data_IF_235172294368
#
_entry.id   IF_235172294368
#
_cell.length_a   1.000
_cell.length_b   1.000
_cell.length_c   1.000
_cell.angle_alpha   90.00
_cell.angle_beta   90.00
_cell.angle_gamma   90.00
#
_symmetry.space_group_name_H-M   'P 1'
#
loop_
_entity.id
_entity.type
_entity.pdbx_description
1 polymer ?
#
# COMPACT_ATOMS: atom_id res chain seq x y z
N UNK A 1 26.72 7.50 -11.37
CA UNK A 1 25.55 7.73 -12.45
C UNK A 1 25.37 6.13 -12.33
N UNK A 2 24.27 5.94 -11.01
CA UNK A 2 23.48 4.73 -10.90
C UNK A 2 21.86 5.12 -11.26
N UNK A 3 22.10 5.48 -12.83
CA UNK A 3 20.25 5.33 -12.38
C UNK A 3 20.11 3.69 -12.39
N UNK A 4 18.94 4.15 -11.66
CA UNK A 4 18.09 2.83 -10.73
C UNK A 4 16.64 2.69 -11.89
N UNK A 5 17.20 1.95 -12.78
CA UNK A 5 16.40 1.43 -14.05
C UNK A 5 15.48 0.95 -12.90
N UNK A 6 13.88 1.30 -12.71
CA UNK A 6 12.67 0.77 -12.36
C UNK A 6 12.47 0.06 -13.48
N UNK A 7 12.89 -1.17 -13.27
CA UNK A 7 12.23 -2.27 -14.31
C UNK A 7 10.94 -2.84 -13.79
N UNK A 8 9.64 -2.60 -14.42
CA UNK A 8 8.24 -2.46 -14.44
C UNK A 8 7.56 -3.99 -14.15
N UNK A 9 7.49 -4.92 -13.69
CA UNK A 9 7.16 -6.19 -13.83
C UNK A 9 5.97 -6.37 -15.12
N UNK A 10 6.11 -7.60 -15.66
CA UNK A 10 5.59 -7.50 -16.91
C UNK A 10 3.64 -7.35 -16.27
N UNK A 11 3.05 -6.53 -17.39
CA UNK A 11 1.36 -6.27 -16.55
C UNK A 11 1.36 -4.98 -16.25
N UNK A 12 2.26 -4.23 -15.50
CA UNK A 12 2.41 -3.74 -14.48
C UNK A 12 1.94 -1.96 -15.49
N UNK A 13 2.51 -1.93 -16.12
CA UNK A 13 2.52 -0.77 -17.59
C UNK A 13 1.41 -0.67 -17.86
N UNK A 14 0.09 -1.69 -18.34
CA UNK A 14 -0.84 -2.16 -18.54
C UNK A 14 -1.94 -1.63 -17.66
N UNK A 15 -1.75 -2.21 -16.13
CA UNK A 15 -2.53 -1.31 -15.00
C UNK A 15 -2.23 -0.43 -14.74
N UNK A 16 -0.99 0.41 -15.00
CA UNK A 16 -1.10 2.17 -14.71
C UNK A 16 -1.87 2.74 -15.69
N UNK A 17 -1.84 2.23 -17.10
CA UNK A 17 -2.41 3.18 -18.15
C UNK A 17 -3.98 2.47 -17.51
N UNK A 18 -4.32 1.72 -17.32
CA UNK A 18 -5.39 1.14 -16.92
C UNK A 18 -6.39 2.22 -15.69
N UNK A 19 -5.48 2.40 -14.69
CA UNK A 19 -5.70 3.22 -13.48
C UNK A 19 -5.67 4.52 -14.06
N UNK A 20 -5.37 5.36 -14.62
CA UNK A 20 -4.84 6.61 -15.06
C UNK A 20 -5.78 6.88 -15.91
N UNK A 21 -6.64 5.78 -16.60
CA UNK A 21 -7.71 6.06 -17.68
C UNK A 21 -9.12 5.95 -16.79
N UNK A 22 -9.16 5.18 -15.48
CA UNK A 22 -10.53 4.78 -14.58
C UNK A 22 -10.61 5.84 -14.07
N UNK A 23 -9.36 6.90 -13.79
CA UNK A 23 -9.46 7.75 -12.60
C UNK A 23 -10.02 9.11 -12.76
N UNK A 24 -9.96 9.24 -15.01
CA UNK A 24 -11.02 9.63 -15.09
C UNK A 24 -12.10 9.64 -15.48
N UNK A 25 -12.44 8.38 -15.02
CA UNK A 25 -14.09 7.73 -14.86
C UNK A 25 -15.23 8.62 -13.94
N UNK A 26 -15.94 9.38 -14.28
CA UNK A 26 -17.08 9.76 -13.23
C UNK A 26 -17.30 8.91 -12.10
N UNK A 27 -17.48 7.64 -12.31
CA UNK A 27 -17.64 6.29 -11.36
C UNK A 27 -16.90 6.07 -10.25
N UNK A 28 -15.23 6.59 -10.44
CA UNK A 28 -14.01 6.41 -9.85
C UNK A 28 -14.17 7.85 -9.21
N UNK A 29 -14.55 9.30 -9.35
CA UNK A 29 -14.43 10.11 -8.41
C UNK A 29 -15.59 10.00 -7.61
N UNK A 30 -17.12 9.19 -7.95
CA UNK A 30 -18.27 8.93 -7.30
C UNK A 30 -18.05 7.99 -5.93
N UNK A 31 -16.69 7.15 -5.97
CA UNK A 31 -17.01 5.95 -5.37
C UNK A 31 -16.69 6.31 -4.23
N UNK A 32 -17.47 6.10 -3.23
CA UNK A 32 -17.66 6.12 -1.75
C UNK A 32 -18.49 4.95 -0.93
N UNK A 33 -17.54 4.69 -0.06
CA UNK A 33 -17.83 3.53 0.65
C UNK A 33 -16.98 3.62 2.23
N UNK A 34 -18.70 4.08 3.32
CA UNK A 34 -18.55 4.61 5.04
C UNK A 34 -16.85 5.68 5.01
N UNK A 35 -17.28 6.38 4.19
CA UNK A 35 -16.01 7.67 4.23
C UNK A 35 -14.97 7.18 3.97
N UNK A 36 -14.60 5.81 3.03
CA UNK A 36 -13.66 5.36 2.26
C UNK A 36 -13.74 6.13 0.51
N UNK A 37 -13.09 6.88 0.27
CA UNK A 37 -13.19 6.93 -1.51
C UNK A 37 -11.90 5.98 -2.09
N UNK A 38 -11.58 6.14 -3.57
CA UNK A 38 -10.80 5.39 -4.18
C UNK A 38 -9.59 6.93 -4.13
N UNK A 39 -8.38 6.64 -4.34
CA UNK A 39 -6.88 7.31 -4.18
C UNK A 39 -7.25 8.61 -5.39
N UNK A 40 -6.57 9.74 -5.16
CA UNK A 40 -6.86 10.46 -6.58
C UNK A 40 -7.59 11.54 -6.34
N UNK A 41 -8.72 11.29 -5.68
CA UNK A 41 -10.22 12.13 -6.15
C UNK A 41 -10.64 13.49 -5.34
N UNK A 42 -9.53 14.15 -4.82
CA UNK A 42 -9.41 15.35 -4.30
C UNK A 42 -9.04 16.07 -5.34
N UNK A 43 -8.64 17.16 -4.61
CA UNK A 43 -8.42 18.74 -5.06
C UNK A 43 -6.84 18.83 -5.09
N UNK A 44 -5.88 19.57 -5.95
CA UNK A 44 -4.91 18.98 -6.40
C UNK A 44 -4.26 20.78 -5.67
N UNK A 45 -3.80 20.93 -4.74
CA UNK A 45 -3.10 22.20 -4.26
C UNK A 45 -2.00 22.62 -5.25
N UNK A 46 -1.69 23.95 -5.56
CA UNK A 46 -1.25 25.14 -6.44
C UNK A 46 -0.03 24.46 -6.45
N UNK A 47 0.88 24.51 -5.42
CA UNK A 47 2.17 24.10 -5.35
C UNK A 47 2.66 22.79 -5.92
N UNK A 48 1.53 21.73 -6.28
CA UNK A 48 1.62 20.52 -6.61
C UNK A 48 2.24 19.90 -7.70
N UNK A 49 3.44 19.59 -7.58
CA UNK A 49 4.10 19.10 -9.27
C UNK A 49 4.80 20.63 -9.91
N UNK A 50 4.87 21.35 -8.95
CA UNK A 50 6.13 22.41 -9.42
C UNK A 50 7.16 22.30 -8.98
N UNK A 51 7.97 22.76 -10.13
CA UNK A 51 9.50 22.96 -9.51
C UNK A 51 9.92 23.72 -8.48
N UNK A 52 10.71 23.16 -7.63
CA UNK A 52 11.32 24.01 -5.92
C UNK A 52 13.27 23.47 -6.55
N UNK A 53 13.85 24.30 -6.53
CA UNK A 53 15.17 24.20 -6.02
C UNK A 53 15.62 24.44 -4.20
N UNK A 54 16.56 23.91 -4.26
CA UNK A 54 17.12 24.01 -2.74
C UNK A 54 18.59 23.66 -3.14
N UNK A 55 19.03 25.05 -2.42
CA UNK A 55 20.64 24.91 -2.35
C UNK A 55 20.87 24.66 -0.72
N UNK A 56 21.94 23.77 -0.08
CA UNK A 56 22.59 23.70 0.83
C UNK A 56 23.55 24.95 0.60
N UNK A 57 22.89 25.67 2.28
CA UNK A 57 23.45 26.79 2.69
C UNK A 57 24.75 26.20 3.55
N UNK A 58 25.17 25.68 3.93
CA UNK A 58 26.58 24.99 4.16
C UNK A 58 27.90 24.66 3.59
N UNK A 59 27.94 25.73 2.84
CA UNK A 59 29.22 25.63 1.79
C UNK A 59 30.20 25.23 2.31
N UNK A 60 30.68 25.87 3.04
CA UNK A 60 31.97 25.71 4.32
C UNK A 60 32.28 24.37 4.86
N UNK A 61 31.22 23.37 4.78
CA UNK A 61 31.21 21.74 5.19
C UNK A 61 31.56 21.14 4.03
N UNK A 62 31.44 21.56 2.47
CA UNK A 62 31.44 21.07 1.80
C UNK A 62 33.05 20.35 1.20
N UNK A 63 33.42 19.61 1.04
CA UNK A 63 35.43 19.44 0.50
C UNK A 63 35.76 19.87 -0.42
N UNK A 64 34.96 20.67 -1.51
CA UNK A 64 35.85 21.46 -2.43
C UNK A 64 34.99 22.96 -2.20
N UNK A 65 34.28 23.06 -1.28
CA UNK A 65 33.68 24.60 -1.47
C UNK A 65 32.43 24.54 -2.17
N UNK A 66 32.22 23.80 -2.82
CA UNK A 66 30.81 23.44 -3.81
C UNK A 66 29.55 23.94 -3.82
N UNK A 67 29.11 24.56 -4.29
CA UNK A 67 27.27 24.54 -4.22
C UNK A 67 26.89 24.01 -4.75
N UNK A 68 25.80 22.84 -4.01
CA UNK A 68 25.05 21.75 -4.11
C UNK A 68 23.66 22.40 -4.14
N UNK A 69 22.97 22.33 -5.31
CA UNK A 69 21.49 22.70 -5.56
C UNK A 69 20.68 20.96 -6.04
N UNK A 70 19.64 20.73 -5.61
CA UNK A 70 18.66 20.02 -6.06
C UNK A 70 18.04 20.54 -6.63
N UNK A 71 16.81 20.11 -7.74
CA UNK A 71 15.73 20.49 -8.24
C UNK A 71 14.89 19.20 -8.30
N UNK A 72 14.03 19.36 -7.50
CA UNK A 72 12.65 18.75 -7.10
C UNK A 72 11.27 19.22 -7.46
N UNK A 73 10.25 18.11 -7.47
CA UNK A 73 9.04 18.60 -7.71
C UNK A 73 8.30 18.87 -6.40
N UNK A 74 7.87 19.57 -5.62
CA UNK A 74 7.16 19.69 -4.43
C UNK A 74 6.08 19.03 -5.14
N UNK A 75 5.82 18.16 -3.67
CA UNK A 75 4.44 16.96 -3.98
C UNK A 75 3.57 16.93 -2.29
N UNK A 76 2.42 17.40 -2.09
CA UNK A 76 1.76 17.65 -1.11
C UNK A 76 1.75 15.93 0.18
N UNK A 77 2.41 15.19 -0.55
CA UNK A 77 2.29 13.52 -0.33
C UNK A 77 0.72 13.37 0.76
N UNK A 78 -0.08 13.80 0.21
CA UNK A 78 -1.16 13.21 0.56
C UNK A 78 -2.02 12.50 -0.68
N UNK A 79 -2.86 11.13 -0.33
CA UNK A 79 -3.39 10.39 -1.43
C UNK A 79 -4.57 10.85 -1.91
N UNK A 80 -5.04 11.55 -1.87
CA UNK A 80 -6.34 12.18 -2.41
C UNK A 80 -5.93 13.32 -3.55
N UNK A 81 -4.48 13.64 -3.50
CA UNK A 81 -4.71 14.29 -5.06
C UNK A 81 -4.16 13.78 -5.64
N UNK A 82 -4.28 14.17 -7.24
CA UNK A 82 -4.33 13.39 -8.55
C UNK A 82 -2.73 13.92 -8.65
N UNK A 83 -2.24 14.99 -8.70
CA UNK A 83 -1.05 14.88 -9.05
C UNK A 83 0.26 14.22 -8.33
N UNK A 84 -0.20 14.05 -6.96
CA UNK A 84 0.67 13.35 -6.00
C UNK A 84 0.51 12.27 -5.79
N UNK A 85 -0.37 11.81 -6.08
CA UNK A 85 -0.66 10.29 -5.76
C UNK A 85 0.41 9.10 -6.02
N UNK A 86 0.82 9.18 -6.92
CA UNK A 86 1.69 8.45 -7.29
C UNK A 86 3.36 8.24 -6.61
N UNK A 87 3.78 9.99 -6.22
CA UNK A 87 4.91 9.91 -5.08
C UNK A 87 4.19 8.96 -4.14
N UNK A 88 2.96 9.73 -3.66
CA UNK A 88 2.57 9.46 -2.40
C UNK A 88 2.34 7.10 -2.24
N UNK A 89 1.76 6.89 -3.28
CA UNK A 89 2.21 5.41 -3.50
C UNK A 89 3.68 4.83 -3.03
N UNK A 90 4.72 5.61 -4.17
CA UNK A 90 5.71 5.24 -3.91
C UNK A 90 6.29 5.35 -2.43
N UNK A 91 6.32 5.75 -1.90
CA UNK A 91 6.60 6.28 -0.55
C UNK A 91 5.85 5.34 0.10
N UNK A 92 4.92 5.02 0.19
CA UNK A 92 4.26 4.11 1.08
C UNK A 92 4.48 2.46 0.58
N UNK A 93 5.23 2.15 -0.46
CA UNK A 93 5.21 1.09 -0.94
C UNK A 93 6.62 0.89 -0.52
N UNK A 94 7.55 1.79 -0.59
CA UNK A 94 9.02 1.82 -0.14
C UNK A 94 9.07 1.69 1.26
N UNK A 95 8.29 2.29 2.16
CA UNK A 95 7.92 2.60 3.94
C UNK A 95 7.48 1.49 3.73
N UNK A 96 6.62 0.30 3.36
CA UNK A 96 6.55 -1.00 4.01
C UNK A 96 7.35 -2.12 3.38
N UNK A 97 7.79 -1.80 2.25
CA UNK A 97 9.17 -3.20 2.33
C UNK A 97 9.90 -2.75 2.73
N UNK A 98 10.70 -1.50 3.46
CA UNK A 98 11.67 -1.99 4.18
C UNK A 98 11.51 -2.67 5.67
N UNK A 99 9.90 -1.72 6.25
CA UNK A 99 9.50 -2.72 7.61
C UNK A 99 9.11 -3.80 7.36
N UNK A 100 9.43 -4.57 6.34
CA UNK A 100 9.34 -6.26 6.18
C UNK A 100 10.14 -6.53 5.77
N UNK A 101 10.98 -6.12 5.11
CA UNK A 101 12.48 -6.57 4.94
C UNK A 101 13.18 -6.33 6.26
N UNK A 102 13.37 -5.77 6.88
CA UNK A 102 13.92 -5.55 8.36
C UNK A 102 13.27 -6.64 9.53
N UNK A 103 12.14 -6.68 9.21
CA UNK A 103 11.63 -7.63 9.67
C UNK A 103 12.05 -8.72 9.73
N UNK A 104 12.33 -9.62 8.59
CA UNK A 104 12.88 -10.42 8.15
C UNK A 104 14.68 -10.63 8.11
N UNK A 105 15.37 -9.55 8.32
CA UNK A 105 16.37 -9.69 8.57
C UNK A 105 16.66 -9.32 10.03
N UNK A 106 15.77 -9.63 11.17
CA UNK A 106 15.67 -9.08 12.30
C UNK A 106 15.45 -10.74 13.11
N UNK A 107 15.20 -11.48 12.35
CA UNK A 107 14.99 -12.98 12.51
C UNK A 107 15.95 -14.10 11.66
N UNK A 108 17.09 -14.16 12.66
CA UNK A 108 18.19 -14.82 12.08
C UNK A 108 17.48 -16.71 11.78
N UNK A 109 16.19 -16.54 11.41
CA UNK A 109 15.68 -17.78 11.45
C UNK A 109 14.98 -17.92 10.01
N UNK A 110 15.34 -18.48 9.19
CA UNK A 110 14.06 -19.56 7.58
C UNK A 110 14.65 -18.65 6.08
N UNK A 111 15.41 -19.02 6.10
CA UNK A 111 15.38 -18.94 4.50
C UNK A 111 14.30 -19.49 3.50
N UNK A 112 12.91 -19.87 4.37
CA UNK A 112 12.09 -20.63 4.00
C UNK A 112 10.98 -19.43 3.79
N UNK A 113 11.04 -19.02 5.09
CA UNK A 113 9.53 -18.25 5.18
C UNK A 113 10.19 -16.34 4.42
N UNK A 114 8.59 -16.21 4.13
CA UNK A 114 8.56 -15.21 2.79
C UNK A 114 7.13 -14.87 3.29
N UNK A 115 6.89 -13.55 2.66
CA UNK A 115 5.77 -12.88 2.89
C UNK A 115 4.49 -13.14 2.43
N UNK A 116 3.37 -13.67 2.24
CA UNK A 116 2.68 -14.22 1.13
C UNK A 116 1.45 -12.57 0.96
N UNK A 117 0.88 -13.18 0.12
CA UNK A 117 -0.05 -12.12 -0.30
C UNK A 117 -1.49 -12.92 -0.34
N UNK A 118 -2.21 -12.61 0.48
CA UNK A 118 -3.69 -13.09 0.57
C UNK A 118 -4.88 -12.53 0.44
N UNK A 119 -6.06 -13.02 -0.18
CA UNK A 119 -7.17 -11.70 0.07
C UNK A 119 -8.17 -12.40 0.94
N UNK A 120 -8.78 -11.74 1.79
CA UNK A 120 -10.27 -12.05 2.53
C UNK A 120 -11.14 -11.82 2.29
N UNK A 121 -12.27 -12.16 2.09
CA UNK A 121 -13.53 -11.06 1.51
C UNK A 121 -14.75 -11.65 2.04
N UNK A 122 -14.94 -11.11 3.03
CA UNK A 122 -16.43 -11.15 3.83
C UNK A 122 -17.92 -11.31 3.57
N UNK A 123 -18.82 -12.40 3.33
CA UNK A 123 -20.03 -12.30 2.57
C UNK A 123 -20.64 -11.40 3.02
N UNK A 124 -21.57 -10.76 2.12
CA UNK A 124 -22.70 -9.61 2.29
C UNK A 124 -21.76 -8.42 2.70
N UNK A 125 -20.60 -8.16 1.84
CA UNK A 125 -19.60 -7.25 2.91
C UNK A 125 -20.20 -5.81 2.40
N UNK A 126 -20.87 -5.40 0.86
CA UNK A 126 -21.53 -4.03 0.49
C UNK A 126 -22.77 -3.95 1.73
N UNK A 127 -23.58 -4.50 2.35
CA UNK A 127 -24.33 -3.80 3.90
C UNK A 127 -23.51 -3.77 5.20
N UNK A 128 -22.31 -4.20 5.14
CA UNK A 128 -21.52 -3.55 6.42
C UNK A 128 -20.63 -2.46 6.42
N UNK A 129 -21.24 -1.88 7.61
CA UNK A 129 -20.14 -0.72 8.19
C UNK A 129 -18.79 -1.02 8.14
N UNK A 130 -17.54 -0.28 7.83
CA UNK A 130 -16.08 -0.82 7.85
C UNK A 130 -15.64 -0.86 9.43
N UNK A 131 -16.62 -0.18 10.81
CA UNK A 131 -16.73 -0.43 12.04
C UNK A 131 -16.96 -2.06 11.93
N UNK A 132 -17.94 -2.72 10.98
CA UNK A 132 -18.35 -3.89 11.72
C UNK A 132 -17.19 -4.85 10.78
N UNK A 133 -16.97 -4.29 9.64
CA UNK A 133 -15.81 -5.35 8.73
C UNK A 133 -14.65 -5.72 10.01
N UNK A 134 -14.19 -4.04 10.04
CA UNK A 134 -12.82 -4.26 11.60
C UNK A 134 -13.19 -5.30 12.65
N UNK A 135 -14.23 -4.96 12.99
CA UNK A 135 -14.40 -6.37 14.10
C UNK A 135 -14.48 -7.23 13.67
N UNK A 136 -14.64 -8.04 12.64
CA UNK A 136 -14.84 -9.42 12.44
C UNK A 136 -13.60 -9.43 11.88
N UNK A 137 -12.78 -8.58 11.18
CA UNK A 137 -11.43 -9.18 10.65
C UNK A 137 -10.36 -9.46 11.64
N UNK A 138 -10.39 -8.70 12.93
CA UNK A 138 -9.41 -9.60 13.75
C UNK A 138 -9.81 -10.86 14.64
N UNK A 139 -11.35 -10.88 14.36
CA UNK A 139 -11.82 -12.43 14.73
C UNK A 139 -11.51 -13.33 13.93
N UNK A 140 -11.39 -13.20 12.42
CA UNK A 140 -11.30 -13.46 11.74
C UNK A 140 -9.67 -13.99 11.28
N UNK A 141 -8.86 -13.51 11.15
CA UNK A 141 -7.37 -13.10 11.59
C UNK A 141 -6.95 -14.25 12.49
N UNK A 142 -7.32 -14.31 14.10
CA UNK A 142 -7.43 -15.38 15.02
C UNK A 142 -7.93 -16.90 14.03
N UNK A 143 -8.82 -16.80 13.29
CA UNK A 143 -9.32 -18.28 13.22
C UNK A 143 -8.23 -18.84 12.18
N UNK A 144 -7.83 -17.82 11.55
CA UNK A 144 -6.59 -17.84 10.12
C UNK A 144 -5.29 -18.24 10.75
N UNK A 145 -5.14 -18.31 11.89
CA UNK A 145 -3.50 -17.92 12.60
C UNK A 145 -2.61 -16.96 12.14
N UNK A 146 -3.19 -15.66 11.65
CA UNK A 146 -2.51 -14.85 11.21
C UNK A 146 -2.11 -14.08 12.32
N UNK A 147 -1.42 -13.60 12.52
CA UNK A 147 -0.43 -13.17 13.95
C UNK A 147 0.45 -12.47 13.51
N UNK A 148 1.20 -12.10 12.10
CA UNK A 148 1.73 -11.04 12.09
C UNK A 148 1.62 -10.66 10.09
N UNK A 149 0.97 -9.27 9.86
CA UNK A 149 0.40 -9.31 8.68
C UNK A 149 0.68 -7.92 8.69
N UNK A 150 0.68 -7.14 6.98
CA UNK A 150 0.52 -5.83 6.57
C UNK A 150 -0.68 -6.05 6.14
N UNK A 151 -1.87 -4.90 6.26
CA UNK A 151 -3.01 -4.97 5.80
C UNK A 151 -3.51 -3.90 5.02
N UNK A 152 -4.10 -4.06 3.84
CA UNK A 152 -5.05 -2.86 2.64
C UNK A 152 -6.37 -3.25 2.55
N UNK A 153 -7.47 -2.52 2.66
CA UNK A 153 -8.81 -1.80 2.86
C UNK A 153 -9.10 -1.89 1.17
N UNK A 154 -10.05 -2.53 0.46
CA UNK A 154 -10.39 -2.21 -0.32
C UNK A 154 -11.99 -2.09 -0.19
N UNK A 155 -12.40 -1.06 -0.82
CA UNK A 155 -14.28 -0.65 -0.80
C UNK A 155 -14.84 -1.10 -1.95
N UNK A 156 -13.70 -1.29 -3.12
CA UNK A 156 -14.43 -1.44 -4.37
C UNK A 156 -13.56 -3.01 -4.88
N UNK A 157 -14.33 -3.52 -5.88
CA UNK A 157 -13.79 -4.39 -6.74
C UNK A 157 -14.30 -3.30 -8.26
N UNK A 158 -13.26 -3.86 -9.30
CA UNK A 158 -13.73 -3.49 -10.44
C UNK A 158 -14.53 -4.18 -11.80
N UNK A 159 -15.56 -4.18 -12.28
CA UNK A 159 -15.98 -4.92 -13.19
C UNK A 159 -15.35 -5.28 -14.32
N UNK A 160 -15.83 -6.80 -14.99
CA UNK A 160 -14.86 -7.01 -15.89
C UNK A 160 -14.63 -6.01 -16.94
N UNK A 161 -14.86 -5.21 -17.48
CA UNK A 161 -14.14 -4.35 -18.28
C UNK A 161 -13.24 -3.19 -17.39
N UNK A 162 -13.60 -3.37 -16.23
CA UNK A 162 -12.99 -2.50 -15.30
C UNK A 162 -13.15 -1.24 -15.01
N UNK A 163 -14.03 -0.26 -15.72
CA UNK A 163 -14.19 0.86 -15.65
C UNK A 163 -15.25 1.61 -14.17
N UNK A 164 -16.33 0.41 -14.00
CA UNK A 164 -16.94 0.39 -12.76
C UNK A 164 -16.53 0.22 -11.44
N UNK A 165 -16.17 0.99 -10.51
CA UNK A 165 -16.03 0.47 -8.85
C UNK A 165 -17.17 -0.39 -8.43
N UNK A 166 -17.59 -1.62 -8.09
CA UNK A 166 -18.43 -2.02 -7.66
C UNK A 166 -18.26 -2.35 -6.14
N UNK A 167 -18.73 -1.80 -4.77
CA UNK A 167 -19.45 -2.23 -3.84
C UNK A 167 -19.26 -3.57 -3.35
N UNK A 168 -17.51 -3.66 -2.76
CA UNK A 168 -17.42 -5.17 -2.58
C UNK A 168 -16.19 -5.11 -1.88
N UNK A 169 -16.26 -4.69 -0.72
CA UNK A 169 -15.35 -4.47 0.63
C UNK A 169 -14.33 -5.50 0.92
N UNK A 170 -13.50 -5.79 0.76
CA UNK A 170 -12.18 -6.82 1.01
C UNK A 170 -11.00 -6.47 1.67
N UNK A 171 -10.13 -7.07 2.06
CA UNK A 171 -8.79 -7.16 2.77
C UNK A 171 -8.04 -7.56 2.18
N UNK A 172 -6.91 -6.94 1.67
CA UNK A 172 -5.63 -7.54 1.05
C UNK A 172 -4.68 -7.55 2.12
N UNK A 173 -3.68 -8.54 2.33
CA UNK A 173 -2.61 -8.89 3.60
C UNK A 173 -1.29 -9.28 3.19
N UNK A 174 -0.71 -8.89 3.25
CA UNK A 174 0.73 -9.64 3.45
C UNK A 174 1.01 -9.93 4.85
N UNK A 175 1.16 -11.40 4.29
CA UNK A 175 1.19 -12.17 5.99
C UNK A 175 2.27 -12.98 6.17
N UNK A 176 3.12 -13.21 7.57
CA UNK A 176 4.07 -14.03 7.38
C UNK A 176 3.73 -15.22 8.05
N UNK A 177 4.14 -16.62 7.73
CA UNK A 177 4.02 -17.60 8.01
C UNK A 177 2.83 -18.34 7.39
N UNK A 178 2.44 -19.21 8.32
CA UNK A 178 0.92 -20.54 7.64
C UNK A 178 0.19 -20.01 7.72
N UNK A 179 -1.07 -19.74 6.96
CA UNK A 179 -2.85 -20.06 7.12
C UNK A 179 -3.04 -21.14 7.48
N UNK A 180 -4.18 -21.27 8.12
CA UNK A 180 -5.03 -22.14 8.27
C UNK A 180 -5.77 -23.21 6.84
N UNK A 181 -6.48 -24.32 7.12
CA UNK A 181 -7.33 -25.09 5.88
C UNK A 181 -8.25 -23.80 5.72
N UNK A 182 -8.27 -23.48 4.23
CA UNK A 182 -9.59 -23.16 3.89
C UNK A 182 -10.85 -23.01 4.11
N UNK A 183 -11.11 -24.73 4.11
CA UNK A 183 -12.65 -25.19 4.12
C UNK A 183 -12.91 -25.17 5.53
N UNK A 184 -11.92 -25.28 6.59
CA UNK A 184 -11.89 -24.81 8.24
C UNK A 184 -12.54 -23.56 8.47
N UNK A 185 -11.56 -23.13 7.72
CA UNK A 185 -11.55 -21.05 7.79
C UNK A 185 -12.99 -20.92 7.57
N UNK A 186 -13.21 -21.03 6.27
CA UNK A 186 -14.52 -20.68 5.78
C UNK A 186 -15.95 -21.59 6.66
N UNK A 187 -15.82 -22.37 7.05
CA UNK A 187 -16.75 -22.91 7.96
C UNK A 187 -17.23 -22.30 9.43
N UNK A 188 -15.91 -22.08 9.83
CA UNK A 188 -15.89 -21.18 10.90
C UNK A 188 -16.18 -19.47 10.88
N UNK A 189 -15.89 -18.92 10.17
CA UNK A 189 -15.57 -17.30 9.71
C UNK A 189 -16.69 -17.43 8.64
N UNK A 190 -17.47 -18.01 7.48
CA UNK A 190 -18.20 -17.77 6.44
C UNK A 190 -17.16 -17.07 5.22
N UNK A 191 -15.97 -16.33 5.68
CA UNK A 191 -15.21 -15.60 4.98
C UNK A 191 -14.66 -16.22 3.37
N UNK A 192 -14.06 -15.93 2.57
CA UNK A 192 -13.39 -16.60 2.00
C UNK A 192 -11.50 -16.14 1.68
N UNK A 193 -10.74 -17.12 1.62
CA UNK A 193 -9.16 -16.83 1.73
C UNK A 193 -9.03 -16.82 0.45
N UNK A 194 -8.12 -16.31 -0.40
CA UNK A 194 -7.67 -16.65 -1.94
C UNK A 194 -6.16 -15.96 -1.42
N UNK A 195 -5.23 -17.29 -1.96
CA UNK A 195 -4.16 -17.21 -1.95
C UNK A 195 -3.44 -16.09 -3.18
N UNK A 196 -2.27 -15.28 -2.99
CA UNK A 196 -1.96 -14.88 -4.82
C UNK A 196 -0.71 -15.49 -4.69
N UNK A 197 -0.65 -15.83 -4.07
CA UNK A 197 1.53 -16.15 -4.09
C UNK A 197 2.38 -15.58 -3.13
N UNK A 198 3.59 -16.35 -2.90
CA UNK A 198 4.51 -15.60 -1.98
C UNK A 198 5.20 -13.93 -2.84
N UNK A 199 5.53 -13.35 -1.69
CA UNK A 199 6.63 -12.35 -1.91
C UNK A 199 8.00 -12.92 -2.08
N UNK A 200 8.98 -13.07 -2.68
CA UNK A 200 10.18 -13.93 -2.40
C UNK A 200 11.17 -12.82 -2.19
N UNK A 201 10.69 -11.73 -2.97
CA UNK A 201 11.72 -10.52 -3.02
C UNK A 201 11.19 -9.38 -2.47
N UNK A 202 12.27 -8.20 -2.10
CA UNK A 202 12.02 -7.10 -1.48
C UNK A 202 11.08 -5.84 -3.17
N UNK A 203 11.51 -6.34 -4.11
CA UNK A 203 10.64 -5.92 -5.23
C UNK A 203 9.26 -6.99 -5.58
N UNK A 204 9.16 -7.78 -5.02
CA UNK A 204 7.89 -8.62 -4.85
C UNK A 204 6.88 -7.64 -4.14
N UNK A 205 7.35 -7.49 -2.93
CA UNK A 205 6.76 -6.67 -1.55
C UNK A 205 6.35 -5.58 -1.95
N UNK A 206 7.51 -4.61 -2.59
CA UNK A 206 7.25 -3.01 -3.21
C UNK A 206 6.22 -2.96 -4.68
N UNK A 207 6.33 -4.18 -5.17
CA UNK A 207 5.20 -4.01 -6.32
C UNK A 207 4.34 -4.24 -6.06
N UNK A 208 3.67 -4.97 -4.91
CA UNK A 208 2.36 -5.60 -4.53
C UNK A 208 1.72 -4.71 -3.88
N UNK A 209 2.70 -4.12 -2.90
CA UNK A 209 2.18 -2.87 -2.40
C UNK A 209 1.63 -1.15 -3.52
N UNK A 210 2.46 -1.53 -4.14
CA UNK A 210 2.10 -0.58 -5.54
C UNK A 210 0.91 -0.82 -5.93
N UNK A 211 0.42 -2.13 -5.99
CA UNK A 211 -0.38 -2.34 -6.80
C UNK A 211 -1.84 -1.73 -5.84
N UNK A 212 -1.64 -2.66 -4.96
CA UNK A 212 -2.68 -2.52 -3.61
C UNK A 212 -2.78 -0.91 -3.34
N UNK A 213 -2.00 -0.48 -3.33
CA UNK A 213 -2.11 1.24 -2.98
C UNK A 213 -2.95 2.19 -4.13
N UNK A 214 -2.76 1.72 -5.46
CA UNK A 214 -3.19 1.99 -6.40
C UNK A 214 -5.17 2.39 -6.12
N UNK A 215 -5.83 1.37 -5.49
CA UNK A 215 -7.13 1.33 -5.83
C UNK A 215 -7.69 0.89 -4.27
N UNK A 216 -6.89 1.50 -3.39
CA UNK A 216 -7.42 0.97 -1.86
C UNK A 216 -8.66 1.68 -1.22
N UNK A 217 -8.84 1.96 -0.65
CA UNK A 217 -10.07 2.77 0.29
C UNK A 217 -8.78 4.42 1.31
N UNK A 218 -8.93 5.49 1.19
CA UNK A 218 -8.60 6.29 1.05
C UNK A 218 -9.42 7.12 2.28
N UNK A 219 -9.44 7.46 3.31
CA UNK A 219 -9.99 8.17 4.33
C UNK A 219 -9.35 8.97 5.22
N UNK A 220 -9.77 9.94 5.24
CA UNK A 220 -8.98 11.59 6.43
C UNK A 220 -8.74 10.39 7.86
N UNK A 221 -7.36 10.38 8.21
CA UNK A 221 -7.23 10.06 9.71
C UNK A 221 -7.48 8.72 9.63
N UNK A 222 -6.78 7.63 8.61
CA UNK A 222 -6.25 6.48 8.74
C UNK A 222 -5.28 5.99 8.06
N UNK A 223 -4.60 5.13 8.16
CA UNK A 223 -3.82 4.67 7.80
C UNK A 223 -4.49 3.53 6.44
N UNK A 224 -3.99 3.63 5.29
CA UNK A 224 -4.05 3.24 4.05
C UNK A 224 -3.35 1.45 4.03
N UNK A 225 -1.91 1.68 4.96
CA UNK A 225 -1.24 -0.19 5.37
C UNK A 225 -1.74 0.21 6.47
N UNK A 226 -1.93 -1.04 7.26
CA UNK A 226 -2.00 -1.38 8.83
C UNK A 226 -1.39 -2.14 8.89
N UNK A 227 -0.53 -2.48 10.63
CA UNK A 227 0.25 -3.60 10.79
C UNK A 227 0.48 -4.51 12.10
N UNK A 228 0.03 -5.30 11.69
CA UNK A 228 -0.40 -5.85 13.16
C UNK A 228 1.03 -7.22 13.41
N UNK A 229 0.58 -7.86 14.87
CA UNK A 229 1.82 -8.19 15.30
C UNK A 229 3.37 -7.76 15.30
N UNK A 230 4.14 -8.63 14.79
CA UNK A 230 5.47 -8.32 15.38
C UNK A 230 6.09 -6.66 14.15
N UNK A 231 5.54 -6.91 13.31
CA UNK A 231 5.92 -5.47 12.27
C UNK A 231 5.06 -4.62 12.87
N UNK A 232 3.70 -4.05 13.51
CA UNK A 232 3.37 -3.12 14.28
C UNK A 232 5.00 -1.94 14.46
N UNK A 233 4.25 -0.68 14.39
CA UNK A 233 4.63 0.01 14.94
C UNK A 233 5.61 0.16 16.10
N UNK A 234 4.31 -0.41 17.24
CA UNK A 234 4.98 -0.55 18.56
C UNK A 234 6.23 -1.56 18.71
N UNK A 235 5.97 -2.60 17.96
CA UNK A 235 7.28 -3.67 18.73
C UNK A 235 8.27 -3.64 16.98
N UNK A 236 8.04 -3.10 15.86
CA UNK A 236 9.37 -2.84 15.07
C UNK A 236 9.49 -1.18 14.72
N UNK A 237 10.75 -0.77 15.06
CA UNK A 237 11.12 0.17 14.96
C UNK A 237 12.04 0.75 13.95
N UNK A 238 11.69 1.09 12.67
CA UNK A 238 12.22 1.30 11.52
C UNK A 238 12.78 2.87 11.68
N UNK A 239 13.76 2.81 11.13
CA UNK A 239 14.22 4.56 10.64
C UNK A 239 14.07 4.88 9.78
N UNK A 240 13.59 6.75 9.86
CA UNK A 240 13.44 7.22 8.63
C UNK A 240 14.56 7.31 7.66
N UNK A 241 14.87 7.32 6.50
CA UNK A 241 15.75 8.09 5.49
C UNK A 241 15.55 8.77 5.97
N UNK A 242 17.17 9.14 6.59
CA UNK A 242 17.75 10.43 6.50
C UNK A 242 17.93 11.30 5.04
N UNK A 243 16.87 12.27 5.24
CA UNK A 243 17.80 13.30 4.16
C UNK A 243 19.38 13.21 4.70
N UNK A 244 19.68 12.92 3.51
CA UNK A 244 21.42 13.33 3.10
C UNK A 244 21.61 14.59 3.28
N UNK A 245 21.63 15.36 4.26
CA UNK A 245 21.63 17.16 3.62
C UNK A 245 22.85 17.39 2.49
#
# INVERSE_FOLDING_TARGET
>A
NSQTILVTPPGFSAYQNYIQQAQQSPYWKNALYDGFSLPAQGQAKEYCKKWISYGCDNVKQHPNKQHYAEHTLKSCKVAFCPKCFESWIGRQANRTTRRLSKFLESREIRKHYKFRHIILSPPNADKMSYKKLKRNLDFTLKVANIKTCAIVFHPFRFNKDKSIPVRSPHFHLLVYGHVTNTTEFYNKTKWTIKNKGDLKTDKDIFSCVRYLLSHCGVRKGTHAVRYLGDISYRKLKVEKEGHIP
#
